data_IF_720754711991
#
_entry.id   IF_720754711991
#
_cell.length_a   1.000
_cell.length_b   1.000
_cell.length_c   1.000
_cell.angle_alpha   90.00
_cell.angle_beta   90.00
_cell.angle_gamma   90.00
#
_symmetry.space_group_name_H-M   'P 1'
#
loop_
_entity.id
_entity.type
_entity.pdbx_description
1 polymer ?
#
# COMPACT_ATOMS: atom_id res chain seq x y z
N UNK A 1 -39.30 54.11 -53.12
CA UNK A 1 -37.81 54.23 -52.94
C UNK A 1 -37.58 53.29 -52.49
N UNK A 2 -37.14 52.25 -53.02
CA UNK A 2 -36.17 51.31 -52.53
C UNK A 2 -34.43 50.90 -52.05
N UNK A 3 -34.14 50.79 -50.95
CA UNK A 3 -32.67 50.58 -51.37
C UNK A 3 -32.40 49.42 -50.42
N UNK A 4 -32.36 48.32 -50.93
CA UNK A 4 -32.10 46.90 -49.80
C UNK A 4 -30.44 46.71 -50.35
N UNK A 5 -29.51 47.09 -48.95
CA UNK A 5 -27.76 46.45 -48.63
C UNK A 5 -27.73 45.57 -48.84
N UNK A 6 -27.52 44.35 -49.66
CA UNK A 6 -26.96 43.36 -49.17
C UNK A 6 -25.51 43.55 -48.87
N UNK A 7 -24.44 43.52 -48.35
CA UNK A 7 -23.50 43.38 -47.83
C UNK A 7 -22.85 42.32 -47.84
N UNK A 8 -21.97 41.94 -48.36
CA UNK A 8 -21.03 40.89 -48.72
C UNK A 8 -20.83 39.96 -47.03
N UNK A 9 -21.72 38.98 -47.08
CA UNK A 9 -21.51 37.87 -45.39
C UNK A 9 -20.61 36.48 -46.41
N UNK A 10 -19.10 36.80 -46.65
CA UNK A 10 -18.44 35.62 -47.15
C UNK A 10 -17.15 35.81 -46.64
N UNK A 11 -16.82 36.73 -45.57
CA UNK A 11 -15.31 36.74 -45.48
C UNK A 11 -15.43 36.58 -43.47
N UNK A 12 -16.33 36.20 -42.77
CA UNK A 12 -16.83 36.26 -41.84
C UNK A 12 -16.55 34.40 -41.53
N UNK A 13 -16.91 34.12 -42.34
CA UNK A 13 -16.09 32.07 -42.05
C UNK A 13 -14.86 31.73 -42.05
N UNK A 14 -14.06 32.67 -42.03
CA UNK A 14 -12.72 31.91 -42.29
C UNK A 14 -12.30 32.01 -40.70
N UNK A 15 -12.44 33.41 -40.07
CA UNK A 15 -12.03 33.20 -38.62
C UNK A 15 -12.57 32.07 -37.77
N UNK A 16 -14.39 32.11 -37.96
CA UNK A 16 -14.91 31.03 -36.95
C UNK A 16 -14.07 29.69 -36.78
N UNK A 17 -13.82 29.10 -37.98
CA UNK A 17 -12.98 27.88 -37.96
C UNK A 17 -11.35 27.81 -37.76
N UNK A 18 -10.60 28.66 -37.45
CA UNK A 18 -9.33 29.52 -36.74
C UNK A 18 -9.80 28.91 -35.26
N UNK A 19 -11.12 29.44 -34.87
CA UNK A 19 -10.65 29.50 -33.13
C UNK A 19 -11.46 28.12 -32.90
N UNK A 20 -11.94 27.20 -33.72
CA UNK A 20 -12.58 25.97 -32.72
C UNK A 20 -11.14 25.11 -33.13
N UNK A 21 -10.39 25.71 -34.10
CA UNK A 21 -9.01 24.32 -34.29
C UNK A 21 -8.12 24.78 -33.17
N UNK A 22 -7.82 26.24 -32.50
CA UNK A 22 -7.13 26.68 -31.20
C UNK A 22 -7.95 26.01 -30.15
N UNK A 23 -9.17 26.26 -30.25
CA UNK A 23 -9.64 25.93 -28.73
C UNK A 23 -9.71 24.06 -28.73
N UNK A 24 -9.42 23.36 -29.74
CA UNK A 24 -9.46 21.65 -29.44
C UNK A 24 -8.28 21.41 -29.10
N UNK A 25 -6.88 22.17 -29.62
CA UNK A 25 -5.75 22.55 -28.94
C UNK A 25 -5.48 22.01 -27.88
N UNK A 26 -5.86 23.57 -27.20
CA UNK A 26 -5.90 24.36 -25.89
C UNK A 26 -6.83 22.92 -24.99
N UNK A 27 -7.81 21.99 -25.47
CA UNK A 27 -8.70 21.22 -24.78
C UNK A 27 -7.83 19.74 -24.71
N UNK A 28 -7.32 19.71 -25.36
CA UNK A 28 -6.09 18.60 -25.64
C UNK A 28 -4.93 18.34 -25.08
N UNK A 29 -4.24 19.79 -25.07
CA UNK A 29 -2.86 20.26 -24.03
C UNK A 29 -4.16 19.87 -22.75
N UNK A 30 -4.59 20.33 -22.12
CA UNK A 30 -5.22 20.91 -20.78
C UNK A 30 -5.39 18.98 -20.40
N UNK A 31 -6.19 18.11 -21.17
CA UNK A 31 -5.80 16.67 -20.98
C UNK A 31 -5.11 15.54 -20.44
N UNK A 32 -3.92 16.16 -20.89
CA UNK A 32 -2.60 15.66 -21.28
C UNK A 32 -1.93 15.73 -19.95
N UNK A 33 -1.66 16.85 -20.11
CA UNK A 33 -1.31 17.90 -19.05
C UNK A 33 -2.10 17.38 -17.35
N UNK A 34 -3.57 17.28 -17.19
CA UNK A 34 -4.71 17.26 -16.29
C UNK A 34 -4.32 15.52 -15.84
N UNK A 35 -4.42 14.63 -16.64
CA UNK A 35 -4.06 12.85 -16.58
C UNK A 35 -2.61 12.86 -15.85
N UNK A 36 -1.22 14.04 -16.08
CA UNK A 36 -0.38 13.79 -15.77
C UNK A 36 -0.71 13.81 -14.04
N UNK A 37 -1.23 15.24 -13.84
CA UNK A 37 -1.09 15.85 -12.23
C UNK A 37 -1.77 15.00 -12.03
N UNK A 38 -3.12 13.81 -11.88
CA UNK A 38 -3.50 13.40 -11.27
C UNK A 38 -2.97 12.06 -10.47
N UNK A 39 -2.45 11.65 -11.42
CA UNK A 39 -0.99 10.39 -11.56
C UNK A 39 -0.19 10.98 -10.02
N UNK A 40 0.80 11.32 -9.90
CA UNK A 40 1.61 12.21 -9.34
C UNK A 40 1.15 12.32 -7.66
N UNK A 41 -0.60 13.25 -7.76
CA UNK A 41 -0.89 13.17 -6.65
C UNK A 41 -1.90 11.69 -6.07
N UNK A 42 -2.10 10.84 -6.77
CA UNK A 42 -2.39 9.47 -6.24
C UNK A 42 -1.01 8.65 -5.62
N UNK A 43 0.29 8.92 -6.05
CA UNK A 43 1.31 8.15 -5.17
C UNK A 43 1.79 8.62 -3.91
N UNK A 44 1.42 10.54 -3.88
CA UNK A 44 1.62 10.96 -2.61
C UNK A 44 0.84 10.36 -1.67
N UNK A 45 -0.60 10.56 -2.27
CA UNK A 45 -1.55 9.82 -1.43
C UNK A 45 -1.37 8.17 -0.65
N UNK A 46 -0.63 7.76 -1.21
CA UNK A 46 -0.43 6.43 -1.07
C UNK A 46 0.56 6.19 0.07
N UNK A 47 1.90 6.96 -0.10
CA UNK A 47 3.05 6.93 0.93
C UNK A 47 2.67 7.68 2.54
N UNK A 48 1.60 8.29 2.08
CA UNK A 48 1.06 9.03 3.46
C UNK A 48 -0.11 8.21 4.02
N UNK A 49 -0.82 7.67 3.28
CA UNK A 49 -1.67 6.38 4.04
C UNK A 49 -1.28 5.00 4.31
N UNK A 50 0.30 4.79 3.87
CA UNK A 50 1.15 4.07 4.17
C UNK A 50 1.91 4.39 5.79
N UNK A 51 2.20 5.74 5.87
CA UNK A 51 2.82 6.20 6.89
C UNK A 51 1.41 5.53 8.19
N UNK A 52 0.43 5.85 7.86
CA UNK A 52 -0.61 6.07 8.70
C UNK A 52 -1.17 4.37 8.90
N UNK A 53 -1.20 3.61 7.91
CA UNK A 53 -0.87 2.11 8.18
C UNK A 53 0.34 1.60 9.51
N UNK A 54 1.69 1.85 8.95
CA UNK A 54 2.50 1.57 10.23
C UNK A 54 2.03 1.81 11.07
N UNK A 55 1.71 3.10 11.46
CA UNK A 55 1.44 3.74 12.72
C UNK A 55 0.40 3.25 13.75
N UNK A 56 -0.88 2.45 12.68
CA UNK A 56 -2.03 2.07 13.17
C UNK A 56 -1.74 0.56 13.89
N UNK A 57 -0.65 -0.32 12.82
CA UNK A 57 0.28 -1.18 13.16
C UNK A 57 0.94 -1.31 13.88
N UNK A 58 1.28 -0.50 14.44
CA UNK A 58 2.46 -0.14 15.51
C UNK A 58 1.72 -0.15 16.69
N UNK A 59 0.85 0.75 16.80
CA UNK A 59 -0.04 0.85 17.94
C UNK A 59 -0.61 -0.30 18.30
N UNK A 60 -1.62 -0.89 17.34
CA UNK A 60 -2.08 -1.96 17.76
C UNK A 60 -1.34 -3.43 18.55
N UNK A 61 -0.27 -3.51 17.57
CA UNK A 61 1.17 -4.60 17.86
C UNK A 61 1.74 -4.29 19.52
N UNK A 62 1.63 -2.81 19.71
CA UNK A 62 2.21 -2.57 20.79
C UNK A 62 1.32 -2.54 21.92
N UNK A 63 -0.03 -2.20 22.23
CA UNK A 63 -1.22 -2.58 22.95
C UNK A 63 -1.76 -3.83 23.36
N UNK A 64 -1.62 -4.49 22.14
CA UNK A 64 -1.95 -6.21 22.53
C UNK A 64 -0.50 -6.72 23.23
N UNK A 65 0.56 -6.30 22.73
CA UNK A 65 2.24 -6.74 23.63
C UNK A 65 1.87 -7.25 24.98
N UNK A 66 1.21 -5.67 25.80
CA UNK A 66 1.04 -6.13 27.21
C UNK A 66 0.32 -6.87 27.67
N UNK A 67 -0.48 -7.14 27.22
CA UNK A 67 -1.62 -7.95 27.45
C UNK A 67 -1.97 -9.39 27.18
N UNK A 68 -1.18 -9.99 28.38
CA UNK A 68 -0.75 -11.38 28.63
C UNK A 68 -2.08 -12.40 28.09
N UNK A 69 -1.71 -13.49 27.09
CA UNK A 69 -2.23 -14.34 27.09
C UNK A 69 -4.04 -14.03 26.38
N UNK A 70 -3.68 -12.40 25.67
CA UNK A 70 -4.87 -12.00 25.18
C UNK A 70 -4.44 -11.96 23.56
N UNK A 71 -5.41 -12.51 22.64
CA UNK A 71 -5.75 -13.24 21.25
C UNK A 71 -6.81 -12.12 21.14
N UNK A 72 -6.59 -11.18 19.48
CA UNK A 72 -7.38 -10.48 19.23
C UNK A 72 -7.05 -10.33 17.80
N UNK A 73 -8.67 -10.33 16.93
CA UNK A 73 -8.52 -10.45 15.44
C UNK A 73 -7.77 -8.85 15.54
N UNK A 74 -7.13 -8.37 14.13
CA UNK A 74 -6.26 -7.43 14.33
C UNK A 74 -6.65 -7.40 12.63
N UNK A 75 -7.92 -6.03 12.38
CA UNK A 75 -7.96 -5.56 10.63
C UNK A 75 -7.48 -4.13 10.31
N UNK A 76 -6.35 -4.35 9.33
CA UNK A 76 -5.83 -3.32 9.35
C UNK A 76 -6.26 -2.82 7.72
N UNK A 77 -6.27 -1.62 7.27
CA UNK A 77 -6.62 -0.70 6.20
C UNK A 77 -5.53 -0.78 5.45
N UNK A 78 -5.08 -1.65 4.51
CA UNK A 78 -3.31 -1.55 3.47
C UNK A 78 -4.34 -0.68 2.82
N UNK A 79 -3.07 0.37 1.86
CA UNK A 79 -3.60 1.43 1.20
C UNK A 79 -3.35 0.64 -0.10
N UNK A 80 -4.20 1.50 -0.97
CA UNK A 80 -4.44 0.88 -2.64
C UNK A 80 -2.76 1.02 -3.55
N UNK A 81 -2.80 -0.12 -4.10
CA UNK A 81 -1.59 -0.50 -4.32
C UNK A 81 -1.12 -1.57 -4.06
N UNK A 82 -0.92 -1.88 -3.19
CA UNK A 82 -0.43 -3.38 -2.23
C UNK A 82 -1.35 -4.63 -2.13
N UNK A 83 -0.86 -5.66 -3.03
CA UNK A 83 -1.63 -7.20 -2.60
C UNK A 83 -1.44 -7.73 -1.42
N UNK A 84 -0.02 -7.21 -0.90
CA UNK A 84 0.50 -8.72 0.46
C UNK A 84 1.51 -7.53 1.54
N UNK A 85 1.46 -8.23 2.77
CA UNK A 85 2.14 -7.33 3.91
C UNK A 85 2.63 -9.10 4.41
N UNK A 86 4.22 -9.09 4.53
CA UNK A 86 5.07 -9.74 4.94
C UNK A 86 5.60 -9.28 6.56
N UNK A 87 5.47 -9.79 7.08
CA UNK A 87 5.98 -9.85 8.56
C UNK A 87 7.22 -11.02 8.64
N UNK A 88 8.68 -10.67 9.36
CA UNK A 88 9.00 -11.56 9.64
C UNK A 88 10.33 -11.21 11.04
N UNK A 89 10.41 -12.33 11.53
CA UNK A 89 10.85 -12.31 13.33
C UNK A 89 12.54 -11.89 12.30
N UNK A 90 13.03 -10.85 13.16
CA UNK A 90 14.48 -10.24 13.24
C UNK A 90 15.32 -10.72 13.47
N UNK A 91 16.16 -11.73 12.07
CA UNK A 91 17.50 -12.19 11.90
C UNK A 91 17.73 -13.09 12.87
N UNK A 92 17.38 -13.72 13.47
CA UNK A 92 17.48 -15.13 14.02
C UNK A 92 17.51 -16.14 13.06
N UNK A 93 17.24 -16.39 11.88
CA UNK A 93 17.14 -16.95 11.12
C UNK A 93 18.40 -17.04 10.12
N UNK A 94 19.44 -17.78 10.11
CA UNK A 94 20.62 -18.04 9.20
C UNK A 94 19.97 -17.75 7.87
N UNK A 95 20.53 -17.05 7.42
CA UNK A 95 20.12 -16.80 5.72
C UNK A 95 20.47 -18.19 4.38
N UNK A 96 21.80 -19.09 5.39
CA UNK A 96 21.86 -20.15 4.84
C UNK A 96 21.11 -20.79 5.12
N UNK A 97 19.84 -21.31 5.84
CA UNK A 97 18.93 -22.44 6.22
C UNK A 97 18.11 -22.38 6.07
N UNK A 98 17.28 -20.57 5.90
CA UNK A 98 16.20 -20.25 5.63
C UNK A 98 15.41 -20.70 4.42
N UNK A 99 14.63 -21.63 4.29
CA UNK A 99 13.86 -22.01 2.93
C UNK A 99 12.52 -21.46 3.24
N UNK A 100 12.50 -20.38 2.35
CA UNK A 100 11.33 -19.27 2.76
C UNK A 100 10.34 -20.19 1.79
N UNK A 101 8.63 -20.44 2.72
CA UNK A 101 7.66 -21.15 2.67
C UNK A 101 7.37 -20.75 1.21
N UNK A 102 6.86 -21.85 0.39
CA UNK A 102 6.16 -21.83 -0.98
C UNK A 102 5.67 -20.70 -1.57
N UNK A 103 6.15 -19.63 -1.91
CA UNK A 103 4.95 -18.18 -2.26
C UNK A 103 5.59 -17.18 -1.69
N UNK A 104 6.81 -17.21 -1.00
CA UNK A 104 7.13 -15.93 -0.88
C UNK A 104 8.05 -14.94 -1.31
N UNK A 105 7.91 -14.00 -2.12
CA UNK A 105 8.93 -13.14 -3.21
C UNK A 105 9.95 -13.01 -2.49
N UNK A 106 11.16 -13.69 -3.00
CA UNK A 106 12.63 -13.17 -2.88
C UNK A 106 12.82 -12.02 -2.82
N UNK A 107 12.12 -10.76 -2.70
CA UNK A 107 12.43 -9.59 -2.71
C UNK A 107 12.58 -8.84 -1.06
N UNK A 108 11.32 -9.48 -0.69
CA UNK A 108 10.87 -9.91 1.33
C UNK A 108 11.86 -10.43 1.41
N UNK A 109 12.86 -11.28 0.95
CA UNK A 109 14.10 -12.43 1.81
C UNK A 109 15.44 -11.28 1.54
N UNK A 110 15.04 -10.72 0.60
CA UNK A 110 16.86 -9.51 -0.22
C UNK A 110 16.50 -8.48 1.52
N UNK A 111 15.55 -7.34 1.07
CA UNK A 111 15.40 -6.80 1.68
C UNK A 111 15.40 -6.70 3.77
N UNK A 112 15.19 -7.70 3.42
CA UNK A 112 14.74 -8.14 5.18
C UNK A 112 16.41 -8.28 5.58
N UNK A 113 17.45 -9.06 4.99
CA UNK A 113 18.77 -8.59 5.08
C UNK A 113 19.30 -7.33 5.20
N UNK A 114 18.80 -6.16 4.74
CA UNK A 114 19.82 -5.18 4.94
C UNK A 114 19.49 -3.83 5.50
N UNK A 115 17.81 -4.38 6.23
CA UNK A 115 17.24 -2.52 6.78
C UNK A 115 16.88 -3.34 7.93
N UNK A 116 16.68 -2.58 9.16
CA UNK A 116 15.99 -2.51 10.10
C UNK A 116 14.34 -2.87 10.31
N UNK A 117 13.81 -3.67 9.34
CA UNK A 117 12.38 -3.44 9.14
C UNK A 117 12.18 -5.12 9.24
N UNK A 118 11.04 -5.00 10.06
CA UNK A 118 10.24 -6.79 9.89
C UNK A 118 8.82 -6.56 9.45
N UNK A 119 8.76 -5.90 8.96
CA UNK A 119 6.83 -5.46 7.85
C UNK A 119 7.69 -4.93 6.54
N UNK A 120 7.10 -5.69 5.47
CA UNK A 120 7.26 -5.32 4.00
C UNK A 120 6.03 -5.31 3.37
N UNK A 121 5.94 -4.60 2.31
CA UNK A 121 4.59 -4.59 1.54
C UNK A 121 5.10 -5.39 -0.12
N UNK A 122 4.04 -5.47 -0.54
CA UNK A 122 4.29 -6.42 -1.89
C UNK A 122 3.37 -5.32 -2.68
N UNK A 123 4.04 -4.57 -3.94
CA UNK A 123 5.17 -4.05 -4.29
C UNK A 123 5.80 -3.54 -3.02
N UNK A 124 7.36 -3.40 -3.21
CA UNK A 124 7.86 -3.02 -2.31
C UNK A 124 7.91 -1.45 -2.09
N UNK A 125 7.63 -0.74 -0.98
CA UNK A 125 7.78 0.18 -0.76
C UNK A 125 9.00 1.19 0.14
N UNK A 126 8.98 2.18 -0.19
CA UNK A 126 10.04 3.34 0.73
C UNK A 126 9.90 3.58 1.92
N UNK A 127 8.63 3.03 2.81
CA UNK A 127 8.36 3.85 4.12
C UNK A 127 8.91 2.16 4.70
N UNK A 128 9.76 2.88 5.64
CA UNK A 128 10.38 1.90 6.68
C UNK A 128 9.26 1.21 7.51
N UNK A 129 8.75 0.06 7.64
CA UNK A 129 7.97 -0.45 8.74
C UNK A 129 8.57 -1.45 9.93
N UNK A 130 8.98 -0.61 11.08
CA UNK A 130 9.73 -1.44 12.27
C UNK A 130 8.80 -1.77 13.61
N UNK A 131 8.20 -3.02 13.51
CA UNK A 131 7.75 -3.49 15.00
C UNK A 131 8.33 -3.78 16.08
N UNK A 132 8.13 -3.08 17.33
CA UNK A 132 9.26 -3.80 18.60
C UNK A 132 8.38 -4.94 18.84
N UNK A 133 8.99 -5.97 19.25
CA UNK A 133 8.39 -7.35 20.19
C UNK A 133 7.45 -7.95 19.15
N UNK A 134 7.97 -8.17 18.42
CA UNK A 134 7.52 -9.19 17.31
C UNK A 134 8.04 -10.71 16.96
N UNK A 135 6.88 -11.41 17.38
CA UNK A 135 7.37 -12.68 16.94
C UNK A 135 6.62 -13.28 15.69
N UNK A 136 6.70 -14.03 14.84
CA UNK A 136 6.00 -14.33 13.50
C UNK A 136 6.23 -16.29 13.80
N UNK A 137 4.83 -16.93 13.41
CA UNK A 137 4.97 -18.04 13.43
C UNK A 137 5.65 -18.55 12.50
N UNK A 138 6.88 -19.78 12.54
CA UNK A 138 7.82 -19.93 11.16
C UNK A 138 8.61 -18.80 10.63
N UNK A 139 8.44 -18.09 11.43
CA UNK A 139 9.96 -16.92 11.07
C UNK A 139 9.32 -15.85 10.32
N UNK A 140 9.04 -15.85 9.09
CA UNK A 140 7.77 -15.32 8.21
C UNK A 140 6.28 -15.10 7.91
N UNK A 141 5.76 -14.50 8.06
CA UNK A 141 4.35 -14.74 7.37
C UNK A 141 3.81 -13.51 6.92
N UNK A 142 3.80 -14.15 5.16
CA UNK A 142 2.92 -13.44 4.63
C UNK A 142 1.30 -13.70 4.52
N UNK A 143 0.77 -11.93 4.24
CA UNK A 143 -0.65 -12.04 4.15
C UNK A 143 -1.16 -11.28 2.76
N UNK A 144 -2.07 -12.04 2.16
CA UNK A 144 -2.68 -11.43 1.23
C UNK A 144 -3.85 -10.36 1.59
N UNK A 145 -3.79 -9.02 0.92
CA UNK A 145 -4.98 -8.11 1.29
C UNK A 145 -6.60 -8.77 0.40
N UNK A 146 -7.00 -8.42 1.02
CA UNK A 146 -8.83 -9.09 0.88
C UNK A 146 -9.80 -7.69 0.51
N UNK A 147 -9.90 -7.24 -0.48
CA UNK A 147 -9.92 -5.98 -0.50
C UNK A 147 -9.57 -4.23 0.22
N UNK A 148 -8.27 -4.51 0.41
CA UNK A 148 -7.36 -3.53 1.04
C UNK A 148 -7.32 -3.21 2.34
N UNK A 149 -8.16 -4.70 2.65
CA UNK A 149 -7.53 -5.01 4.39
C UNK A 149 -6.70 -6.03 4.49
N UNK A 150 -6.09 -6.56 5.33
CA UNK A 150 -5.47 -7.23 6.10
C UNK A 150 -5.76 -7.89 7.26
N UNK A 151 -6.03 -9.09 7.28
CA UNK A 151 -6.79 -9.74 8.92
C UNK A 151 -5.82 -10.99 9.20
N UNK A 152 -5.34 -10.26 10.79
CA UNK A 152 -4.55 -11.16 11.22
C UNK A 152 -4.79 -11.51 13.14
N UNK A 153 -4.06 -12.95 13.36
CA UNK A 153 -4.47 -12.69 14.62
C UNK A 153 -2.80 -12.25 15.34
N UNK A 154 -3.50 -11.54 16.55
CA UNK A 154 -2.43 -11.16 17.32
C UNK A 154 -2.18 -11.86 18.73
N UNK A 155 -1.32 -12.59 19.26
CA UNK A 155 -1.69 -12.81 20.75
C UNK A 155 -0.41 -12.22 21.65
N UNK A 156 -0.80 -11.76 22.28
CA UNK A 156 0.00 -10.56 23.60
C UNK A 156 0.16 -11.82 24.32
N UNK A 157 1.79 -12.04 24.51
CA UNK A 157 2.78 -13.05 25.41
C UNK A 157 2.76 -11.77 26.85
N UNK A 158 2.66 -10.68 27.09
CA UNK A 158 3.43 -9.53 28.03
C UNK A 158 4.34 -9.09 27.87
N UNK A 159 5.28 -9.60 27.04
CA UNK A 159 6.39 -8.99 26.51
C UNK A 159 6.44 -8.93 25.08
N UNK A 160 6.20 -9.76 24.37
CA UNK A 160 6.28 -9.87 22.99
C UNK A 160 4.69 -10.01 21.94
N UNK A 161 4.25 -9.83 21.21
CA UNK A 161 3.47 -10.10 20.21
C UNK A 161 3.14 -11.46 19.36
N UNK A 162 2.89 -12.76 19.47
CA UNK A 162 3.15 -13.54 17.97
C UNK A 162 2.02 -12.87 16.84
N UNK A 163 2.31 -13.10 16.20
CA UNK A 163 1.42 -12.66 15.07
C UNK A 163 1.43 -14.30 14.00
N UNK A 164 0.24 -14.66 13.53
CA UNK A 164 -0.38 -15.68 12.80
C UNK A 164 -1.44 -15.08 11.96
N UNK A 165 -2.00 -16.20 11.15
CA UNK A 165 -2.92 -15.92 10.13
C UNK A 165 -3.99 -16.56 10.80
N UNK A 166 -5.08 -15.33 10.30
CA UNK A 166 -6.18 -15.93 11.38
C UNK A 166 -7.40 -17.15 10.55
N UNK A 167 -8.19 -17.15 11.09
CA UNK A 167 -8.67 -18.43 10.71
C UNK A 167 -8.22 -19.91 10.82
N UNK A 168 -6.97 -19.97 10.56
CA UNK A 168 -6.41 -21.31 10.83
C UNK A 168 -6.51 -21.47 12.46
N UNK A 169 -6.25 -22.85 12.89
CA UNK A 169 -6.85 -23.42 13.91
C UNK A 169 -4.93 -23.02 14.88
N UNK A 170 -4.83 -22.62 15.25
CA UNK A 170 -3.40 -22.14 16.24
C UNK A 170 -2.91 -23.10 16.77
N UNK A 171 -1.55 -23.00 16.41
CA UNK A 171 -0.56 -23.80 17.06
C UNK A 171 -0.33 -23.09 18.18
N UNK A 172 -0.10 -23.51 19.40
CA UNK A 172 -0.17 -22.84 20.76
C UNK A 172 0.92 -21.95 20.74
N UNK A 173 0.87 -20.75 21.95
CA UNK A 173 1.73 -19.90 21.91
C UNK A 173 3.39 -20.15 22.41
N UNK A 174 3.14 -21.64 22.54
CA UNK A 174 4.46 -22.53 22.32
C UNK A 174 5.35 -22.09 20.91
N UNK A 175 4.52 -22.13 20.35
CA UNK A 175 5.00 -22.34 18.54
C UNK A 175 5.09 -21.28 17.56
N UNK A 176 5.25 -19.87 19.18
CA UNK A 176 5.70 -18.66 18.33
C UNK A 176 7.11 -18.88 19.29
N UNK A 177 7.68 -19.59 20.22
CA UNK A 177 8.82 -19.04 20.60
C UNK A 177 10.35 -19.73 20.00
#
# INVERSE_FOLDING_TARGET
MSSFVVASKKSQTVSEMFVIIVAAFVLIIIILWGSRAIKSFTERTDDAKLVNFANDLRSNVENIAYQRGTVKHVEVSLPGGFSKVCFTERFKVNPLNYRAPTGTPDIVIQKSKTVDQNVFTIPPSDVSIKLKNLTVHNGILCLDSNDGVIDFRAEGSGKTVCVSKWGVVPLSIKDCK
#
